data_IF_445595594885
#
_entry.id   IF_445595594885
#
_cell.length_a   1.000
_cell.length_b   1.000
_cell.length_c   1.000
_cell.angle_alpha   90.00
_cell.angle_beta   90.00
_cell.angle_gamma   90.00
#
_symmetry.space_group_name_H-M   'P 1'
#
loop_
_entity.id
_entity.type
_entity.pdbx_description
1 polymer ?
#
# COMPACT_ATOMS: atom_id res chain seq x y z
N UNK A 1 20.28 21.75 17.13
CA UNK A 1 20.48 21.42 15.80
C UNK A 1 18.96 20.43 14.91
N UNK A 2 18.11 20.85 14.63
CA UNK A 2 16.77 20.26 13.87
C UNK A 2 17.41 18.40 13.38
N UNK A 3 16.85 17.28 14.16
CA UNK A 3 17.18 16.37 13.46
C UNK A 3 16.26 16.29 11.93
N UNK A 4 17.72 15.81 11.21
CA UNK A 4 17.01 16.22 9.39
C UNK A 4 17.18 14.51 9.04
N UNK A 5 15.23 14.61 8.47
CA UNK A 5 14.98 13.33 7.93
C UNK A 5 14.37 13.28 6.24
N UNK A 6 15.12 12.57 5.69
CA UNK A 6 14.82 12.48 3.70
C UNK A 6 13.54 10.92 3.84
N UNK A 7 12.31 11.86 3.99
CA UNK A 7 11.20 10.78 3.54
C UNK A 7 11.53 10.58 1.86
N UNK A 8 10.68 9.86 1.55
CA UNK A 8 11.00 9.26 0.33
C UNK A 8 9.76 7.90 -0.32
N UNK A 9 9.23 8.53 -1.24
CA UNK A 9 8.10 7.64 -1.67
C UNK A 9 8.50 7.27 -3.10
N UNK A 10 8.43 6.07 -3.63
CA UNK A 10 8.86 5.72 -5.16
C UNK A 10 8.12 6.37 -6.22
N UNK A 11 6.89 6.41 -6.04
CA UNK A 11 6.25 6.55 -7.50
C UNK A 11 6.26 8.14 -7.14
N UNK A 12 5.69 8.88 -6.75
CA UNK A 12 5.98 10.74 -6.35
C UNK A 12 7.38 11.07 -6.50
N UNK A 13 8.80 10.51 -5.97
CA UNK A 13 9.64 10.52 -5.92
C UNK A 13 10.25 9.86 -7.55
N UNK A 14 9.75 9.96 -8.47
CA UNK A 14 10.62 9.56 -9.59
C UNK A 14 10.77 8.07 -9.57
N UNK A 15 10.41 6.94 -9.24
CA UNK A 15 11.09 5.91 -9.64
C UNK A 15 10.34 5.67 -10.72
N UNK A 16 9.05 6.31 -11.22
CA UNK A 16 8.66 6.13 -13.11
C UNK A 16 9.12 7.41 -13.59
N UNK A 17 9.92 8.23 -13.41
CA UNK A 17 10.24 9.67 -14.09
C UNK A 17 10.43 9.39 -15.52
N UNK A 18 11.42 7.85 -16.30
CA UNK A 18 11.33 8.12 -17.80
C UNK A 18 10.39 7.01 -18.52
N UNK A 19 9.41 6.50 -18.03
CA UNK A 19 7.92 5.36 -18.17
C UNK A 19 7.00 6.12 -17.72
N UNK A 20 5.52 5.84 -17.78
CA UNK A 20 4.42 6.43 -17.53
C UNK A 20 4.33 5.71 -15.89
N UNK A 21 3.69 6.48 -15.39
CA UNK A 21 3.18 6.20 -13.92
C UNK A 21 1.60 5.42 -14.21
N UNK A 22 1.05 4.16 -13.33
CA UNK A 22 -0.17 4.02 -13.15
C UNK A 22 -0.72 5.34 -12.47
N UNK A 23 -1.81 5.32 -13.12
CA UNK A 23 -3.21 6.53 -12.06
C UNK A 23 -3.40 5.80 -10.62
N UNK A 24 -3.17 4.33 -10.59
CA UNK A 24 -3.50 3.61 -8.98
C UNK A 24 -2.66 3.99 -8.10
N UNK A 25 -1.46 3.74 -8.28
CA UNK A 25 -0.06 3.93 -7.87
C UNK A 25 0.08 5.14 -7.25
N UNK A 26 0.16 6.48 -7.81
CA UNK A 26 0.32 8.10 -7.59
C UNK A 26 -0.26 8.78 -6.54
N UNK A 27 -1.67 8.23 -7.00
CA UNK A 27 -2.99 8.86 -5.72
C UNK A 27 -2.39 8.50 -4.57
N UNK A 28 -1.88 6.77 -4.04
CA UNK A 28 -2.52 6.04 -2.93
C UNK A 28 -0.46 6.68 -2.31
N UNK A 29 0.72 6.63 -3.26
CA UNK A 29 1.63 7.27 -3.13
C UNK A 29 2.32 8.36 -2.67
N UNK A 30 1.27 9.60 -3.10
CA UNK A 30 1.65 11.16 -2.78
C UNK A 30 0.30 10.57 -1.56
N UNK A 31 -0.55 10.06 -1.07
CA UNK A 31 -1.01 10.65 -0.12
C UNK A 31 -0.07 9.67 0.82
N UNK A 32 0.27 8.57 0.65
CA UNK A 32 0.94 8.00 2.25
C UNK A 32 2.45 8.80 2.39
N UNK A 33 2.91 9.62 1.50
CA UNK A 33 4.38 11.21 1.58
C UNK A 33 3.67 11.73 2.24
N UNK A 34 2.05 12.57 1.68
CA UNK A 34 2.08 13.97 2.14
C UNK A 34 1.74 13.63 3.33
N UNK A 35 1.25 12.61 3.79
CA UNK A 35 0.45 11.89 5.40
C UNK A 35 1.99 12.09 6.00
N UNK A 36 2.90 11.03 5.87
CA UNK A 36 3.90 10.59 6.61
C UNK A 36 5.02 12.17 7.09
N UNK A 37 5.20 12.87 5.72
CA UNK A 37 5.22 14.28 6.06
C UNK A 37 5.04 15.40 7.17
N UNK A 38 3.44 14.84 7.07
CA UNK A 38 2.98 16.09 8.41
C UNK A 38 2.77 15.75 9.31
N UNK A 39 3.09 14.07 10.13
CA UNK A 39 3.32 13.75 10.99
C UNK A 39 4.57 14.08 10.99
N UNK A 40 5.41 13.48 10.75
CA UNK A 40 7.30 14.30 11.27
C UNK A 40 7.65 15.43 11.58
N UNK A 41 6.33 16.36 10.03
CA UNK A 41 6.74 18.03 11.15
C UNK A 41 5.87 18.31 12.44
N UNK A 42 5.47 17.79 12.56
CA UNK A 42 4.78 17.70 13.99
C UNK A 42 5.29 17.64 15.00
N UNK A 43 6.59 16.91 14.77
CA UNK A 43 7.27 16.69 15.60
C UNK A 43 8.89 17.18 15.66
N UNK A 44 8.74 18.47 15.04
CA UNK A 44 10.05 19.70 14.48
C UNK A 44 10.99 19.20 14.02
N UNK A 45 10.78 17.77 13.15
CA UNK A 45 11.85 17.54 11.76
C UNK A 45 11.97 18.58 11.09
N UNK A 46 13.63 18.68 10.60
CA UNK A 46 13.72 18.93 8.91
C UNK A 46 13.66 18.11 8.20
N UNK A 47 12.36 18.18 7.58
CA UNK A 47 11.71 17.44 6.57
C UNK A 47 12.34 17.46 5.24
N UNK A 48 13.20 16.39 4.02
CA UNK A 48 13.64 16.88 2.92
C UNK A 48 13.03 15.99 1.96
N UNK A 49 12.21 15.96 1.09
CA UNK A 49 11.29 14.83 0.20
C UNK A 49 12.36 15.26 -1.69
N UNK A 50 11.77 13.93 -2.36
CA UNK A 50 12.36 14.37 -3.56
C UNK A 50 10.43 13.67 -4.30
N UNK A 51 11.07 14.45 -5.29
CA UNK A 51 9.51 15.14 -6.27
C UNK A 51 9.77 14.46 -7.47
N UNK A 52 8.87 14.41 -8.22
CA UNK A 52 9.27 13.97 -9.85
C UNK A 52 8.56 15.06 -10.23
N UNK A 53 9.42 15.86 -11.44
CA UNK A 53 9.36 17.03 -12.32
C UNK A 53 7.59 17.00 -12.83
N UNK A 54 7.19 16.39 -12.92
CA UNK A 54 5.80 15.82 -13.36
C UNK A 54 4.58 16.36 -12.43
N UNK A 55 5.15 16.55 -11.06
CA UNK A 55 4.05 16.82 -9.95
C UNK A 55 4.52 18.13 -9.37
N UNK A 56 5.95 19.31 -10.19
CA UNK A 56 6.32 20.33 -9.14
C UNK A 56 5.02 21.34 -8.70
N UNK A 57 3.26 21.52 -9.43
CA UNK A 57 2.70 22.05 -8.83
C UNK A 57 1.63 21.55 -7.60
N UNK A 58 2.25 20.21 -7.01
CA UNK A 58 2.19 19.48 -5.95
C UNK A 58 2.53 20.11 -4.52
N UNK A 59 3.99 20.60 -5.21
CA UNK A 59 4.79 20.96 -3.41
C UNK A 59 4.59 21.47 -2.62
N UNK A 60 3.41 23.10 -2.98
CA UNK A 60 2.89 23.53 -1.76
C UNK A 60 1.80 22.78 -0.85
N UNK A 61 1.88 21.28 -1.43
CA UNK A 61 0.72 20.44 -0.66
C UNK A 61 1.23 20.06 0.48
N UNK A 62 2.91 19.72 0.06
CA UNK A 62 3.87 19.07 1.05
C UNK A 62 4.45 19.93 1.91
N UNK A 63 4.31 19.45 3.46
CA UNK A 63 4.57 20.56 4.60
C UNK A 63 5.60 19.87 4.69
N UNK A 64 7.05 19.91 3.63
CA UNK A 64 8.50 19.37 4.05
C UNK A 64 8.92 20.77 4.26
N UNK A 65 10.18 21.23 4.26
CA UNK A 65 11.42 22.36 4.28
C UNK A 65 12.03 22.49 3.29
N UNK A 66 12.66 21.20 2.25
CA UNK A 66 13.02 21.35 1.01
C UNK A 66 12.10 19.75 0.43
N UNK A 67 11.89 20.20 -0.86
CA UNK A 67 11.71 19.43 -1.67
C UNK A 67 12.90 19.79 -2.95
N UNK A 68 12.94 18.39 -3.13
CA UNK A 68 14.41 18.11 -4.30
C UNK A 68 13.32 17.62 -5.26
N UNK A 69 13.60 18.41 -7.06
CA UNK A 69 12.61 17.90 -8.01
C UNK A 69 14.02 17.37 -8.41
N UNK A 70 13.26 15.86 -9.14
CA UNK A 70 13.68 15.08 -10.10
C UNK A 70 13.41 15.21 -11.56
N UNK A 71 14.47 16.04 -12.05
CA UNK A 71 14.34 16.51 -13.58
C UNK A 71 14.08 15.21 -14.80
N UNK A 72 13.73 14.55 -15.82
CA UNK A 72 13.13 13.98 -16.60
C UNK A 72 14.89 12.72 -17.12
N UNK A 73 15.68 13.78 -17.39
CA UNK A 73 16.51 13.27 -17.91
C UNK A 73 17.51 12.52 -16.57
N UNK A 74 17.81 12.78 -15.60
CA UNK A 74 17.95 12.05 -13.83
C UNK A 74 17.89 10.88 -13.76
N UNK A 75 18.52 10.23 -12.77
CA UNK A 75 18.49 8.72 -12.78
C UNK A 75 18.38 8.94 -11.39
N UNK A 76 17.09 8.48 -10.69
CA UNK A 76 16.27 8.71 -9.60
C UNK A 76 17.22 8.36 -8.29
N UNK A 77 18.15 7.21 -8.71
CA UNK A 77 18.95 6.37 -7.63
C UNK A 77 20.09 7.41 -7.41
N UNK A 78 20.68 7.58 -8.18
CA UNK A 78 21.72 9.12 -8.02
C UNK A 78 21.11 9.98 -7.07
N UNK A 79 20.21 10.64 -7.54
CA UNK A 79 19.71 11.68 -6.65
C UNK A 79 19.05 10.58 -5.31
N UNK A 80 18.85 9.68 -5.19
CA UNK A 80 18.16 9.33 -4.11
C UNK A 80 19.46 9.18 -3.08
N UNK A 81 20.46 8.39 -3.42
CA UNK A 81 21.52 8.28 -2.68
C UNK A 81 22.32 9.24 -1.96
N UNK A 82 21.99 10.54 -3.01
CA UNK A 82 22.56 12.11 -2.08
C UNK A 82 21.90 12.46 -1.19
N UNK A 83 20.50 12.54 -1.63
CA UNK A 83 19.70 12.71 -0.35
C UNK A 83 19.68 12.47 1.01
N UNK A 84 20.23 11.07 0.81
CA UNK A 84 20.43 9.88 2.08
C UNK A 84 22.16 10.33 3.00
N UNK A 85 22.51 10.64 1.38
CA UNK A 85 24.02 11.18 2.18
C UNK A 85 23.70 12.36 3.18
N UNK A 86 22.95 13.05 2.82
CA UNK A 86 22.65 14.86 3.33
C UNK A 86 21.76 14.71 4.42
N UNK A 87 21.02 13.56 4.61
CA UNK A 87 20.08 13.50 5.76
C UNK A 87 21.04 12.67 6.97
N UNK A 88 20.23 12.64 8.48
CA UNK A 88 20.90 11.86 9.33
C UNK A 88 19.69 10.50 9.58
N UNK A 89 18.76 10.92 9.47
CA UNK A 89 17.57 9.53 9.18
C UNK A 89 16.80 9.53 7.56
N UNK A 90 16.29 8.06 7.47
CA UNK A 90 15.41 8.05 6.02
C UNK A 90 13.94 7.32 6.60
N UNK A 91 13.11 7.78 6.30
CA UNK A 91 11.83 7.05 5.53
C UNK A 91 11.32 6.92 4.57
N UNK A 92 10.97 5.40 3.93
CA UNK A 92 11.50 4.85 2.47
C UNK A 92 10.12 4.33 2.74
N UNK A 93 9.16 4.91 1.90
CA UNK A 93 7.91 3.93 0.94
C UNK A 93 8.29 3.85 -0.43
N UNK A 94 8.43 2.49 -0.60
CA UNK A 94 8.45 1.66 -2.28
C UNK A 94 7.55 0.29 -2.02
N UNK A 95 7.48 0.49 -2.98
CA UNK A 95 6.62 -1.38 -4.05
C UNK A 95 7.78 -2.08 -3.59
N UNK A 96 7.77 -3.59 -3.14
CA UNK A 96 8.34 -4.44 -3.36
C UNK A 96 8.79 -5.23 -4.51
N UNK A 97 7.70 -5.26 -5.64
CA UNK A 97 8.38 -5.51 -7.11
C UNK A 97 9.98 -5.07 -7.99
N UNK A 98 10.46 -6.35 -8.37
CA UNK A 98 11.76 -6.35 -9.03
C UNK A 98 12.83 -5.68 -7.93
N UNK A 99 12.38 -6.11 -6.53
CA UNK A 99 13.24 -5.96 -5.21
C UNK A 99 13.65 -4.09 -4.87
N UNK A 100 12.87 -3.28 -5.67
CA UNK A 100 13.19 -1.99 -5.38
C UNK A 100 12.99 -1.34 -3.89
N UNK A 101 12.34 -1.83 -3.04
CA UNK A 101 12.29 -1.37 -1.46
C UNK A 101 13.45 -2.04 -1.04
N UNK A 102 14.08 -3.24 -1.19
CA UNK A 102 15.00 -3.94 -1.01
C UNK A 102 16.38 -2.65 -1.41
N UNK A 103 16.31 -2.86 -2.41
CA UNK A 103 17.71 -1.59 -3.18
C UNK A 103 17.74 -0.73 -2.64
N UNK A 104 16.58 0.25 -2.41
CA UNK A 104 16.92 1.53 -1.69
C UNK A 104 17.20 0.96 -0.24
N UNK A 105 16.94 0.26 0.54
CA UNK A 105 17.06 -0.01 2.16
C UNK A 105 18.01 -0.18 2.04
N UNK A 106 18.49 -0.74 0.99
CA UNK A 106 20.68 -1.13 1.18
C UNK A 106 20.91 0.00 1.20
N UNK A 107 20.75 0.92 0.45
CA UNK A 107 21.77 2.53 0.26
C UNK A 107 21.56 3.31 1.04
N UNK A 108 20.81 2.71 1.75
CA UNK A 108 20.28 3.60 3.78
C UNK A 108 21.63 2.97 4.20
N UNK A 109 21.25 1.69 4.70
CA UNK A 109 22.15 0.92 5.40
C UNK A 109 23.67 1.07 5.06
N UNK A 110 23.92 0.97 3.62
CA UNK A 110 25.12 1.06 3.03
C UNK A 110 26.19 2.68 3.70
N UNK A 111 25.19 3.69 3.58
CA UNK A 111 25.60 5.33 4.17
C UNK A 111 25.63 5.27 5.17
N UNK A 112 25.04 4.28 6.52
CA UNK A 112 24.92 4.16 7.98
C UNK A 112 24.28 5.05 8.59
N UNK A 113 23.07 5.56 7.60
CA UNK A 113 21.85 6.19 7.93
C UNK A 113 20.75 5.46 9.07
N UNK A 114 19.93 6.43 9.94
CA UNK A 114 19.43 5.18 10.55
C UNK A 114 18.30 5.19 9.63
N UNK A 115 17.74 4.38 9.57
CA UNK A 115 16.52 3.95 9.24
C UNK A 115 15.43 3.69 9.72
N UNK A 116 14.16 4.42 9.96
CA UNK A 116 12.92 4.48 10.32
C UNK A 116 12.01 3.59 9.53
N UNK A 117 12.11 3.30 8.51
CA UNK A 117 11.41 2.45 7.67
C UNK A 117 11.78 0.65 8.37
N UNK A 118 11.17 -0.42 7.63
CA UNK A 118 11.60 -1.68 8.00
C UNK A 118 13.16 -1.99 7.71
N UNK A 119 13.81 -2.41 8.53
CA UNK A 119 15.58 -3.07 8.21
C UNK A 119 14.90 -4.68 6.99
N UNK A 120 16.14 -4.65 6.52
CA UNK A 120 16.70 -5.52 5.13
C UNK A 120 15.89 -6.71 5.52
N UNK A 121 16.43 -7.22 6.52
CA UNK A 121 15.79 -8.67 7.34
C UNK A 121 14.07 -8.30 6.50
N UNK A 122 13.60 -7.54 7.24
CA UNK A 122 11.72 -7.56 7.35
C UNK A 122 11.57 -7.53 5.55
N UNK A 123 12.07 -6.78 4.92
CA UNK A 123 12.62 -6.21 3.38
C UNK A 123 12.66 -7.42 2.80
N UNK A 124 13.33 -8.49 2.66
CA UNK A 124 13.75 -9.60 2.60
C UNK A 124 12.92 -10.43 2.51
N UNK A 125 12.05 -10.92 3.72
CA UNK A 125 10.66 -11.94 3.47
C UNK A 125 10.01 -11.28 3.28
N UNK A 126 9.09 -9.78 3.80
CA UNK A 126 8.09 -9.31 3.35
C UNK A 126 8.19 -9.29 1.83
N UNK A 127 9.26 -9.35 0.70
CA UNK A 127 9.21 -8.60 -0.88
C UNK A 127 8.22 -10.21 -1.50
N UNK A 128 8.56 -10.73 -0.80
CA UNK A 128 8.31 -12.68 -1.41
C UNK A 128 7.15 -13.14 -0.78
N UNK A 129 5.97 -13.11 -1.97
CA UNK A 129 5.00 -13.78 -1.16
C UNK A 129 5.16 -15.23 -1.10
N UNK A 130 5.82 -16.11 -1.71
CA UNK A 130 6.56 -17.39 -1.40
C UNK A 130 7.05 -17.62 0.03
N UNK A 131 8.02 -16.70 0.41
CA UNK A 131 9.11 -17.04 1.69
C UNK A 131 7.82 -16.03 2.90
N UNK A 132 7.01 -15.63 2.76
CA UNK A 132 5.91 -15.30 3.65
C UNK A 132 4.95 -16.76 3.72
N UNK A 133 4.80 -17.03 2.53
CA UNK A 133 3.63 -18.94 3.05
C UNK A 133 4.68 -19.85 3.92
N UNK A 134 5.89 -19.53 3.38
CA UNK A 134 7.15 -20.79 3.89
C UNK A 134 6.82 -20.38 5.58
N UNK A 135 7.16 -18.87 6.01
CA UNK A 135 7.14 -17.96 7.22
C UNK A 135 5.77 -18.59 8.06
N UNK A 136 4.97 -18.56 7.03
CA UNK A 136 3.26 -18.46 8.02
C UNK A 136 3.24 -19.81 8.14
N UNK A 137 3.51 -21.06 7.55
CA UNK A 137 3.70 -22.42 7.43
C UNK A 137 4.51 -22.61 8.57
N UNK A 138 5.65 -22.43 8.37
CA UNK A 138 6.67 -23.03 9.52
C UNK A 138 5.99 -22.32 10.87
N UNK A 139 5.25 -21.33 11.09
CA UNK A 139 5.00 -20.83 12.08
C UNK A 139 4.02 -21.46 12.73
N UNK A 140 3.29 -22.48 11.51
CA UNK A 140 1.86 -23.22 11.86
C UNK A 140 0.33 -22.31 12.21
N UNK A 141 0.78 -21.12 11.55
CA UNK A 141 -0.55 -20.39 11.76
C UNK A 141 -1.62 -20.78 10.26
N UNK A 142 -2.41 -21.05 9.95
CA UNK A 142 -2.91 -20.85 8.64
C UNK A 142 -3.00 -19.74 7.43
N UNK A 143 -2.51 -20.27 6.00
CA UNK A 143 -2.24 -19.47 5.13
C UNK A 143 -2.59 -20.74 3.93
N UNK A 144 -2.82 -20.02 2.86
CA UNK A 144 -3.49 -20.69 1.78
C UNK A 144 -2.37 -21.46 0.76
N UNK A 145 -2.85 -22.63 0.43
CA UNK A 145 -1.38 -23.09 -0.03
C UNK A 145 -0.87 -22.44 -1.54
N UNK A 146 0.21 -22.48 -1.58
CA UNK A 146 1.21 -21.35 -2.33
C UNK A 146 2.00 -21.85 -2.97
N UNK A 147 2.56 -22.16 -4.42
CA UNK A 147 3.68 -23.07 -5.21
C UNK A 147 4.15 -21.90 -6.26
N UNK A 148 5.44 -21.89 -5.96
CA UNK A 148 5.81 -20.98 -7.31
C UNK A 148 5.14 -21.22 -8.91
N UNK A 149 4.70 -21.07 -9.57
CA UNK A 149 4.46 -21.04 -11.15
C UNK A 149 6.04 -21.49 -11.85
N UNK A 150 6.13 -22.82 -12.08
CA UNK A 150 6.90 -23.15 -13.28
C UNK A 150 6.86 -22.78 -14.71
N UNK A 151 8.26 -22.26 -15.12
CA UNK A 151 8.00 -22.17 -17.02
C UNK A 151 8.04 -22.98 -17.17
N UNK A 152 7.27 -23.05 -18.19
CA UNK A 152 6.52 -24.19 -19.42
C UNK A 152 8.19 -24.05 -20.78
N UNK A 153 8.48 -24.74 -21.69
CA UNK A 153 8.81 -24.30 -22.99
C UNK A 153 8.47 -23.00 -23.60
N UNK A 154 7.74 -22.31 -23.48
CA UNK A 154 7.41 -21.37 -24.23
C UNK A 154 7.22 -19.84 -23.54
N UNK A 155 6.32 -20.09 -22.19
CA UNK A 155 5.59 -19.44 -21.45
C UNK A 155 5.54 -20.39 -19.73
N UNK A 156 4.87 -20.19 -19.03
CA UNK A 156 4.11 -20.82 -17.94
C UNK A 156 3.59 -21.89 -18.14
N UNK A 157 3.96 -23.29 -17.35
CA UNK A 157 3.31 -24.55 -17.25
C UNK A 157 1.92 -24.93 -17.18
N UNK A 158 1.01 -24.38 -17.87
CA UNK A 158 -0.57 -25.07 -17.78
C UNK A 158 -0.89 -25.92 -17.05
N UNK A 159 -0.01 -27.03 -17.55
CA UNK A 159 -0.77 -28.38 -16.92
C UNK A 159 -0.34 -28.73 -15.60
N UNK A 160 0.76 -27.65 -14.95
CA UNK A 160 1.25 -27.88 -13.67
C UNK A 160 -0.23 -27.03 -12.81
N UNK A 161 -0.67 -25.90 -13.45
CA UNK A 161 -1.96 -25.17 -12.53
C UNK A 161 -2.93 -25.69 -12.80
N UNK A 162 -3.18 -26.79 -13.79
CA UNK A 162 -4.33 -27.61 -13.91
C UNK A 162 -4.33 -29.30 -12.82
N UNK A 163 -3.47 -29.55 -13.08
CA UNK A 163 -2.77 -30.86 -11.69
C UNK A 163 -3.07 -29.78 -10.41
N UNK A 164 -2.73 -28.68 -10.08
CA UNK A 164 -3.03 -28.48 -8.58
C UNK A 164 -4.16 -27.97 -8.33
N UNK A 165 -5.20 -27.22 -9.54
CA UNK A 165 -6.62 -26.95 -9.08
C UNK A 165 -7.13 -28.44 -9.06
N UNK A 166 -6.77 -29.57 -9.44
CA UNK A 166 -7.43 -31.01 -9.30
C UNK A 166 -7.20 -31.16 -7.92
N UNK A 167 -6.35 -31.15 -7.52
CA UNK A 167 -5.49 -31.24 -6.24
C UNK A 167 -5.64 -30.88 -4.95
N UNK A 168 -6.17 -29.35 -4.73
CA UNK A 168 -7.05 -28.56 -4.18
C UNK A 168 -8.25 -28.50 -4.33
N UNK A 169 -8.97 -28.86 -5.27
CA UNK A 169 -10.06 -29.38 -5.29
C UNK A 169 -11.06 -27.70 -4.73
N UNK A 170 -10.87 -27.01 -5.10
CA UNK A 170 -10.82 -25.46 -4.59
C UNK A 170 -10.99 -23.94 -5.71
N UNK A 171 -10.95 -22.89 -6.25
CA UNK A 171 -10.81 -22.08 -6.85
C UNK A 171 -9.37 -21.59 -6.76
N UNK A 172 -8.63 -21.57 -7.65
CA UNK A 172 -7.38 -21.06 -7.44
C UNK A 172 -6.92 -19.39 -8.10
N UNK A 173 -5.39 -19.17 -7.58
CA UNK A 173 -5.73 -17.69 -8.33
C UNK A 173 -3.97 -17.55 -8.77
N UNK A 174 -3.89 -17.05 -9.54
CA UNK A 174 -2.44 -16.46 -10.18
C UNK A 174 -2.30 -15.04 -10.09
N UNK A 175 -1.06 -14.78 -9.30
CA UNK A 175 -0.48 -13.56 -9.22
C UNK A 175 0.91 -13.85 -8.63
N UNK A 176 1.58 -12.28 -9.39
CA UNK A 176 3.08 -11.92 -9.61
C UNK A 176 3.67 -12.36 -7.93
N UNK A 177 4.72 -12.75 -7.66
CA UNK A 177 5.14 -13.15 -6.61
C UNK A 177 5.83 -11.87 -5.67
N UNK A 178 6.42 -10.88 -6.65
CA UNK A 178 6.99 -10.06 -5.59
C UNK A 178 6.04 -8.78 -6.02
N UNK A 179 4.84 -8.61 -6.58
CA UNK A 179 3.93 -7.58 -6.73
C UNK A 179 3.09 -6.99 -5.96
N UNK A 180 2.45 -5.69 -5.91
CA UNK A 180 2.21 -4.93 -4.92
C UNK A 180 0.67 -4.90 -5.31
N UNK A 181 -0.33 -4.28 -4.45
CA UNK A 181 -1.85 -4.11 -4.81
C UNK A 181 -2.15 -4.96 -5.85
N UNK A 182 -3.41 -5.08 -5.53
CA UNK A 182 -4.71 -6.34 -6.77
C UNK A 182 -4.12 -6.06 -7.85
N UNK A 183 -3.34 -5.77 -8.70
CA UNK A 183 -3.19 -5.81 -9.84
C UNK A 183 -1.79 -7.01 -10.43
N UNK A 184 -2.81 -7.51 -11.52
CA UNK A 184 -2.60 -9.09 -12.16
C UNK A 184 -2.76 -10.46 -11.40
N UNK A 185 -4.11 -10.56 -10.51
CA UNK A 185 -4.39 -11.21 -9.61
C UNK A 185 -5.50 -11.77 -10.79
N UNK A 186 -4.98 -12.82 -11.68
CA UNK A 186 -6.25 -14.53 -11.91
C UNK A 186 -7.12 -14.94 -11.23
N UNK A 187 -7.98 -14.73 -11.57
CA UNK A 187 -8.93 -15.89 -10.56
C UNK A 187 -9.55 -17.15 -11.19
N UNK A 188 -9.40 -18.29 -11.25
CA UNK A 188 -10.17 -19.48 -12.19
C UNK A 188 -10.97 -20.32 -10.57
N UNK A 189 -12.26 -20.86 -11.32
CA UNK A 189 -13.06 -21.59 -10.79
C UNK A 189 -13.08 -22.87 -11.62
N UNK A 190 -12.89 -22.96 -12.94
CA UNK A 190 -13.05 -24.19 -13.76
C UNK A 190 -11.21 -25.03 -14.23
N UNK A 191 -11.23 -25.57 -14.93
CA UNK A 191 -10.48 -26.02 -15.53
C UNK A 191 -9.95 -25.50 -16.91
N UNK A 192 -11.43 -25.69 -17.24
CA UNK A 192 -11.62 -24.33 -18.99
C UNK A 192 -11.46 -23.31 -18.85
N UNK A 193 -11.57 -22.36 -17.99
CA UNK A 193 -11.23 -21.32 -17.77
C UNK A 193 -9.22 -21.30 -17.89
N UNK A 194 -8.85 -22.27 -17.07
CA UNK A 194 -7.10 -22.34 -16.93
C UNK A 194 -6.88 -21.82 -18.01
N UNK A 195 -7.79 -23.09 -19.26
CA UNK A 195 -7.03 -23.74 -20.82
C UNK A 195 -6.99 -22.86 -21.29
N UNK A 196 -8.58 -21.91 -21.21
CA UNK A 196 -8.59 -20.23 -21.85
C UNK A 196 -7.66 -19.99 -22.12
N UNK A 197 -7.35 -19.22 -20.95
CA UNK A 197 -6.54 -18.18 -20.24
C UNK A 197 -4.45 -18.62 -21.26
N UNK A 198 -4.64 -19.97 -20.91
CA UNK A 198 -3.02 -20.03 -21.09
C UNK A 198 -3.08 -20.43 -22.80
N UNK A 199 -4.10 -20.44 -23.18
CA UNK A 199 -4.30 -20.69 -24.60
C UNK A 199 -4.24 -19.29 -25.69
N UNK A 200 -4.80 -18.57 -24.83
CA UNK A 200 -5.25 -16.66 -25.72
C UNK A 200 -3.85 -16.49 -26.23
N UNK A 201 -3.93 -15.93 -27.19
CA UNK A 201 -2.17 -15.30 -28.00
C UNK A 201 -2.57 -14.12 -27.48
N UNK A 202 -2.51 -13.38 -26.24
CA UNK A 202 -2.01 -12.23 -25.49
C UNK A 202 -2.01 -12.74 -24.35
N UNK A 203 -0.06 -12.42 -24.41
CA UNK A 203 0.61 -12.56 -23.27
C UNK A 203 -0.17 -11.86 -22.13
N UNK A 204 -0.76 -12.01 -21.07
CA UNK A 204 -1.08 -11.84 -19.98
C UNK A 204 -0.23 -11.78 -18.91
N UNK A 205 0.92 -13.06 -18.66
CA UNK A 205 1.77 -13.00 -17.48
C UNK A 205 3.22 -12.59 -18.41
N UNK A 206 3.55 -11.44 -17.88
CA UNK A 206 5.22 -11.10 -17.72
C UNK A 206 5.99 -12.00 -17.69
N UNK A 207 6.48 -12.56 -19.08
CA UNK A 207 7.66 -13.49 -19.17
C UNK A 207 8.92 -13.33 -18.31
N UNK A 208 9.30 -12.23 -18.05
CA UNK A 208 10.55 -11.71 -16.93
C UNK A 208 9.94 -11.96 -15.32
N UNK A 209 8.67 -11.56 -14.75
CA UNK A 209 8.22 -12.08 -13.73
C UNK A 209 7.97 -13.47 -13.11
N UNK A 210 8.33 -13.64 -11.68
CA UNK A 210 7.87 -14.71 -11.64
C UNK A 210 6.67 -14.93 -10.89
N UNK A 211 5.67 -15.47 -11.01
CA UNK A 211 4.06 -15.84 -10.40
C UNK A 211 4.16 -17.25 -9.43
N UNK A 212 3.39 -16.89 -8.41
CA UNK A 212 2.71 -17.76 -7.84
C UNK A 212 1.21 -18.35 -8.40
N UNK A 213 0.84 -19.69 -8.09
CA UNK A 213 -0.10 -20.45 -8.09
C UNK A 213 -0.75 -20.61 -6.28
N UNK A 214 -1.87 -20.06 -5.65
CA UNK A 214 -2.15 -20.21 -4.63
C UNK A 214 -4.07 -20.44 -4.55
N UNK A 215 -4.27 -21.25 -3.89
CA UNK A 215 -5.55 -21.69 -3.42
C UNK A 215 -6.13 -20.45 -2.95
N UNK A 216 -7.57 -20.24 -3.36
CA UNK A 216 -8.28 -19.31 -3.28
C UNK A 216 -9.13 -19.67 -1.68
N UNK A 217 -9.44 -18.62 -0.98
CA UNK A 217 -9.83 -18.45 0.16
C UNK A 217 -11.11 -17.80 0.53
N UNK A 218 -12.43 -18.37 0.62
CA UNK A 218 -13.68 -17.19 0.48
C UNK A 218 -13.48 -17.15 1.76
N UNK A 219 -13.58 -15.08 1.83
CA UNK A 219 -13.73 -14.69 3.11
C UNK A 219 -13.84 -13.47 2.67
N UNK A 220 -13.69 -12.39 4.11
CA UNK A 220 -13.68 -11.11 3.95
C UNK A 220 -11.67 -10.50 3.63
N UNK A 221 -11.61 -10.04 2.97
CA UNK A 221 -10.38 -9.53 2.81
C UNK A 221 -10.30 -8.73 3.81
N UNK A 222 -9.14 -8.46 4.62
CA UNK A 222 -8.86 -8.03 6.10
C UNK A 222 -7.37 -7.64 6.05
N UNK A 223 -6.98 -6.23 6.57
CA UNK A 223 -5.41 -6.07 6.98
C UNK A 223 -4.98 -5.64 8.05
N UNK A 224 -4.15 -5.88 8.81
CA UNK A 224 -3.63 -5.10 10.42
C UNK A 224 -2.40 -4.38 10.32
N UNK A 225 -2.16 -3.30 10.40
CA UNK A 225 -1.00 -2.21 10.67
C UNK A 225 -0.58 -2.71 12.16
N UNK A 226 0.29 -2.86 12.00
CA UNK A 226 1.32 -3.51 12.86
C UNK A 226 2.12 -2.60 12.79
N UNK A 227 3.14 -2.15 14.76
CA UNK A 227 3.95 -1.51 15.12
C UNK A 227 4.95 -2.60 15.74
N UNK A 228 6.17 -2.82 15.12
CA UNK A 228 7.14 -3.95 15.65
C UNK A 228 7.67 -3.24 16.34
N UNK A 229 8.73 -4.15 17.46
CA UNK A 229 9.81 -3.53 18.03
C UNK A 229 11.03 -4.73 17.97
N UNK A 230 11.69 -5.06 18.87
CA UNK A 230 12.65 -6.11 19.10
C UNK A 230 12.13 -7.05 19.55
N UNK A 231 10.59 -7.03 20.03
CA UNK A 231 10.52 -8.47 20.86
C UNK A 231 9.86 -9.23 19.27
N UNK A 232 9.36 -10.21 19.22
CA UNK A 232 8.51 -11.23 18.74
C UNK A 232 6.96 -11.18 18.39
N UNK A 233 6.66 -10.57 19.33
CA UNK A 233 5.18 -9.83 19.15
C UNK A 233 4.93 -8.25 18.61
N UNK A 234 4.20 -8.22 17.66
CA UNK A 234 3.93 -6.45 17.39
C UNK A 234 2.94 -5.63 18.34
N UNK A 235 2.85 -4.65 18.23
CA UNK A 235 1.60 -3.90 18.66
C UNK A 235 0.44 -3.90 17.46
N UNK A 236 -0.52 -4.31 17.60
CA UNK A 236 -1.93 -4.42 16.80
C UNK A 236 -1.87 -2.21 17.26
N UNK A 237 -2.10 -1.61 15.79
CA UNK A 237 -2.78 -0.03 15.49
C UNK A 237 -3.92 -0.40 15.30
N UNK A 238 -4.25 -1.11 14.15
CA UNK A 238 -5.84 -1.75 13.77
C UNK A 238 -5.84 -2.45 12.70
N UNK A 239 -7.46 -3.24 12.84
CA UNK A 239 -7.41 -3.61 11.77
C UNK A 239 -8.46 -3.11 10.66
N UNK A 240 -8.07 -3.42 9.45
CA UNK A 240 -8.83 -2.29 8.47
C UNK A 240 -9.28 -3.52 7.23
N UNK A 241 -10.18 -2.86 6.94
CA UNK A 241 -10.89 -4.03 5.38
C UNK A 241 -10.21 -3.49 4.49
N UNK A 242 -10.54 -4.76 3.49
CA UNK A 242 -10.11 -4.27 2.37
C UNK A 242 -10.91 -4.56 1.37
N UNK A 243 -10.93 -3.14 0.14
CA UNK A 243 -12.36 -3.39 -0.79
C UNK A 243 -11.41 -4.16 -1.90
N UNK A 244 -11.27 -4.47 -2.38
CA UNK A 244 -10.33 -5.55 -3.53
C UNK A 244 -11.42 -6.09 -4.14
N UNK A 245 -11.71 -5.56 -5.95
CA UNK A 245 -12.11 -6.37 -6.73
C UNK A 245 -11.36 -7.26 -7.43
N UNK A 246 -11.91 -8.39 -7.45
CA UNK A 246 -10.82 -9.70 -7.72
C UNK A 246 -12.03 -10.55 -9.01
N UNK A 247 -11.33 -9.89 -10.07
CA UNK A 247 -12.32 -10.13 -11.71
C UNK A 247 -11.50 -11.59 -12.23
N UNK A 248 -12.44 -12.27 -13.08
CA UNK A 248 -12.17 -13.54 -13.81
C UNK A 248 -11.08 -13.31 -15.06
N UNK A 249 -10.36 -14.06 -15.09
CA UNK A 249 -8.92 -13.77 -16.17
C UNK A 249 -8.79 -12.67 -16.75
N UNK A 250 -9.96 -12.57 -17.64
CA UNK A 250 -9.97 -11.08 -18.38
C UNK A 250 -10.11 -9.94 -17.93
N UNK A 251 -10.14 -9.56 -16.31
CA UNK A 251 -10.43 -8.16 -16.14
C UNK A 251 -9.37 -8.14 -15.09
N UNK A 252 -8.51 -6.95 -15.00
CA UNK A 252 -7.78 -6.29 -13.99
C UNK A 252 -8.66 -6.09 -12.41
N UNK A 253 -7.77 -6.64 -11.17
CA UNK A 253 -8.03 -7.27 -10.25
C UNK A 253 -7.78 -5.31 -9.69
N UNK A 254 -8.58 -5.03 -8.76
CA UNK A 254 -8.49 -3.31 -8.48
C UNK A 254 -8.25 -3.04 -6.80
N UNK A 255 -7.39 -2.41 -6.09
CA UNK A 255 -7.92 -2.30 -4.68
C UNK A 255 -7.90 -0.73 -4.97
N UNK A 256 -9.63 -0.65 -3.78
CA UNK A 256 -9.48 0.80 -3.63
C UNK A 256 -9.74 1.13 -2.38
N UNK A 257 -8.99 0.58 -1.30
CA UNK A 257 -8.64 1.42 0.16
C UNK A 257 -9.77 0.18 1.16
N UNK A 258 -10.63 0.82 1.71
CA UNK A 258 -11.48 0.17 3.00
C UNK A 258 -11.67 1.21 3.83
N UNK A 259 -12.10 0.55 5.42
CA UNK A 259 -12.47 1.16 6.48
C UNK A 259 -11.59 1.00 7.51
N UNK A 260 -11.48 1.26 8.59
CA UNK A 260 -10.72 1.30 9.96
C UNK A 260 -11.63 2.44 10.90
N UNK A 261 -11.62 1.31 12.33
CA UNK A 261 -11.57 -0.18 12.22
C UNK A 261 -12.47 -1.33 11.75
N UNK A 262 -12.08 -2.29 11.36
CA UNK A 262 -12.98 -3.39 11.32
C UNK A 262 -13.89 -3.32 12.16
N UNK A 263 -15.42 -3.23 11.89
CA UNK A 263 -16.32 -4.44 12.52
C UNK A 263 -15.96 -5.67 13.15
N UNK A 264 -16.45 -5.55 14.69
CA UNK A 264 -15.97 -6.70 15.17
C UNK A 264 -14.19 -6.92 15.90
N UNK A 265 -13.89 -6.03 15.98
CA UNK A 265 -12.34 -5.47 16.07
C UNK A 265 -11.38 -5.83 17.36
N UNK A 266 -12.99 -6.12 18.25
CA UNK A 266 -11.88 -6.73 19.69
C UNK A 266 -11.58 -8.11 19.59
N UNK A 267 -12.98 -9.33 18.69
CA UNK A 267 -13.01 -9.95 18.47
C UNK A 267 -11.55 -10.73 17.74
N UNK A 268 -11.28 -9.85 16.40
CA UNK A 268 -10.43 -10.40 15.50
C UNK A 268 -8.91 -10.22 16.02
N UNK A 269 -9.07 -8.67 16.86
CA UNK A 269 -7.40 -8.59 17.31
C UNK A 269 -7.37 -9.31 18.76
N UNK A 270 -7.96 -10.25 19.40
CA UNK A 270 -7.98 -11.16 19.91
C UNK A 270 -7.76 -12.28 19.45
N UNK A 271 -7.84 -12.89 18.34
CA UNK A 271 -7.73 -13.86 17.39
C UNK A 271 -6.21 -13.80 16.71
N UNK A 272 -5.91 -12.49 16.33
CA UNK A 272 -4.57 -11.88 15.82
C UNK A 272 -3.34 -12.44 17.03
N UNK A 273 -4.16 -11.98 18.10
CA UNK A 273 -2.96 -11.60 19.27
C UNK A 273 -2.43 -13.45 19.33
N UNK A 274 -3.44 -14.00 19.47
CA UNK A 274 -2.73 -15.81 19.60
C UNK A 274 -2.03 -16.18 18.65
N UNK A 275 -2.47 -16.02 17.46
CA UNK A 275 -1.76 -16.56 16.45
C UNK A 275 -0.48 -15.73 16.15
N UNK A 276 -0.11 -14.17 16.60
CA UNK A 276 1.14 -13.42 16.64
C UNK A 276 2.04 -14.09 17.67
N UNK A 277 1.69 -15.01 18.83
CA UNK A 277 1.97 -15.60 19.65
C UNK A 277 3.01 -16.74 19.11
N UNK A 278 2.64 -17.20 18.10
CA UNK A 278 3.61 -18.45 17.05
C UNK A 278 4.48 -17.72 16.24
N UNK A 279 4.51 -16.40 16.14
CA UNK A 279 5.38 -16.00 15.01
C UNK A 279 6.44 -15.31 15.31
N UNK A 280 7.99 -15.25 14.77
CA UNK A 280 8.74 -14.37 15.28
C UNK A 280 8.82 -12.91 14.50
N UNK A 281 8.41 -11.89 14.62
CA UNK A 281 8.40 -10.91 13.90
C UNK A 281 9.12 -9.95 14.34
N UNK A 282 10.16 -10.43 15.39
CA UNK A 282 11.02 -8.83 15.81
C UNK A 282 11.80 -8.57 14.70
N UNK A 283 12.14 -8.86 13.35
CA UNK A 283 12.79 -8.16 12.27
C UNK A 283 11.85 -7.50 11.78
N UNK A 284 10.75 -7.15 11.79
CA UNK A 284 9.95 -6.15 11.61
C UNK A 284 9.74 -5.13 12.47
N UNK A 285 10.87 -4.42 13.24
CA UNK A 285 11.05 -3.05 13.47
C UNK A 285 10.21 -1.90 12.67
N UNK A 286 9.30 -1.49 13.16
CA UNK A 286 8.60 -0.38 13.07
C UNK A 286 7.07 -0.63 12.42
N UNK A 287 6.89 0.07 11.42
CA UNK A 287 5.84 0.61 10.72
C UNK A 287 5.44 -0.99 9.50
N UNK A 288 4.81 -2.18 9.53
CA UNK A 288 4.49 -2.68 8.95
C UNK A 288 2.94 -3.27 8.61
N UNK A 289 2.20 -3.91 7.69
CA UNK A 289 1.22 -4.68 7.31
C UNK A 289 1.19 -6.14 7.35
N UNK A 290 0.15 -6.42 7.63
CA UNK A 290 -0.13 -7.87 7.14
C UNK A 290 -1.67 -8.26 6.42
N UNK A 291 -1.54 -8.93 5.71
CA UNK A 291 -3.20 -8.96 4.78
C UNK A 291 -3.53 -10.94 4.89
N UNK A 292 -4.74 -10.46 5.43
CA UNK A 292 -5.43 -11.85 5.85
C UNK A 292 -6.34 -12.35 5.49
N UNK A 293 -7.01 -12.94 5.22
CA UNK A 293 -8.47 -13.09 4.76
C UNK A 293 -9.19 -14.01 6.29
N UNK A 294 -10.69 -13.69 6.47
CA UNK A 294 -11.41 -14.32 7.85
C UNK A 294 -12.35 -14.59 7.44
N UNK A 295 -12.46 -16.31 7.09
CA UNK A 295 -13.80 -17.29 6.72
C UNK A 295 -14.99 -16.95 7.52
N UNK A 296 -15.88 -17.51 7.42
CA UNK A 296 -17.31 -17.62 7.26
C UNK A 296 -17.39 -18.60 8.99
N UNK A 297 -16.14 -19.45 9.25
CA UNK A 297 -15.85 -20.12 10.48
C UNK A 297 -15.16 -19.46 11.66
N UNK A 298 -15.12 -17.85 10.80
CA UNK A 298 -14.20 -17.52 11.88
C UNK A 298 -12.62 -16.90 11.92
N UNK A 299 -11.83 -18.26 10.84
CA UNK A 299 -10.86 -18.83 10.77
C UNK A 299 -10.22 -17.14 9.78
N UNK A 300 -8.56 -17.75 10.50
CA UNK A 300 -7.81 -16.10 9.76
C UNK A 300 -6.64 -16.74 8.71
N UNK A 301 -6.89 -16.48 7.66
CA UNK A 301 -5.81 -17.35 7.02
C UNK A 301 -4.42 -16.14 6.33
N UNK A 302 -3.81 -15.57 6.91
CA UNK A 302 -2.25 -15.02 6.84
C UNK A 302 -2.38 -15.04 5.24
N UNK A 303 -1.94 -13.85 4.56
CA UNK A 303 -1.83 -14.27 1.95
C UNK A 303 -0.36 -13.79 2.50
N UNK A 304 0.16 -12.47 3.21
CA UNK A 304 1.11 -11.25 3.03
C UNK A 304 1.62 -10.72 4.17
N UNK A 305 3.14 -10.10 4.03
CA UNK A 305 3.27 -9.37 4.54
C UNK A 305 4.06 -7.72 3.90
N UNK A 306 3.51 -6.73 4.18
CA UNK A 306 3.95 -5.52 3.65
C UNK A 306 5.08 -4.74 4.60
N UNK A 307 6.03 -4.99 4.13
CA UNK A 307 7.46 -4.66 5.21
C UNK A 307 7.25 -2.69 5.03
N UNK A 308 6.62 -1.86 4.78
CA UNK A 308 6.47 -0.53 4.64
C UNK A 308 5.24 -0.22 5.08
N UNK A 309 4.75 1.53 4.91
CA UNK A 309 3.65 2.00 4.91
C UNK A 309 2.68 1.43 4.01
N UNK A 310 1.70 1.30 4.51
CA UNK A 310 0.39 0.87 3.92
C UNK A 310 -0.46 1.86 3.17
N UNK A 311 -1.43 1.82 1.85
CA UNK A 311 -3.04 2.43 2.06
C UNK A 311 -3.49 2.65 2.95
N UNK A 312 -3.85 1.92 4.28
CA UNK A 312 -4.52 2.27 5.75
C UNK A 312 -4.17 3.04 6.33
N UNK A 313 -2.36 3.47 6.36
CA UNK A 313 -2.10 4.36 7.13
C UNK A 313 -3.13 5.52 6.91
N UNK A 314 -3.51 5.80 5.72
CA UNK A 314 -4.00 7.53 5.46
C UNK A 314 -5.31 7.51 6.11
N UNK A 315 -6.14 6.36 6.77
CA UNK A 315 -7.20 6.29 7.45
C UNK A 315 -6.92 5.43 9.09
N UNK A 316 -5.92 5.28 9.42
CA UNK A 316 -5.14 5.05 10.29
C UNK A 316 -5.25 6.26 11.49
N UNK A 317 -4.45 7.73 10.70
CA UNK A 317 -3.98 8.61 10.88
C UNK A 317 -5.74 9.10 12.20
N UNK A 318 -6.77 9.42 11.11
CA UNK A 318 -7.72 9.59 11.64
C UNK A 318 -8.22 9.67 12.58
N UNK A 319 -8.28 7.60 13.25
CA UNK A 319 -8.51 6.89 14.16
C UNK A 319 -8.23 7.10 15.77
N UNK A 320 -6.68 7.06 15.32
CA UNK A 320 -5.71 7.22 16.49
C UNK A 320 -5.55 8.47 17.22
N UNK A 321 -5.58 8.56 18.52
CA UNK A 321 -4.47 9.64 19.45
C UNK A 321 -3.81 10.03 19.63
N UNK A 322 -2.82 9.48 18.74
CA UNK A 322 -1.30 9.52 18.83
C UNK A 322 -1.16 9.84 17.65
N UNK A 323 0.35 10.67 17.61
CA UNK A 323 1.04 10.60 16.60
C UNK A 323 1.70 9.09 15.88
N UNK A 324 1.38 8.84 14.81
CA UNK A 324 2.00 7.93 14.14
C UNK A 324 3.62 8.08 14.29
N UNK A 325 4.03 8.90 13.69
CA UNK A 325 5.57 9.21 13.63
C UNK A 325 6.27 8.77 14.36
N UNK A 326 5.65 9.65 15.94
CA UNK A 326 6.04 9.30 17.19
C UNK A 326 6.14 8.33 17.70
N UNK A 327 5.21 7.77 16.72
CA UNK A 327 5.23 5.81 17.71
C UNK A 327 6.25 4.80 16.80
N UNK A 328 6.05 5.39 15.73
CA UNK A 328 6.99 4.87 14.59
C UNK A 328 8.69 4.89 15.53
N UNK A 329 9.09 5.86 15.83
CA UNK A 329 10.46 6.50 15.99
C UNK A 329 10.52 5.87 17.83
N UNK A 330 9.44 5.63 18.30
CA UNK A 330 9.36 4.88 19.89
C UNK A 330 9.86 3.53 19.78
N UNK A 331 9.55 2.77 18.16
CA UNK A 331 9.66 1.49 18.38
C UNK A 331 11.24 1.06 17.41
N UNK A 332 12.07 2.34 17.00
CA UNK A 332 12.94 2.31 16.82
C UNK A 332 14.02 2.07 17.66
N UNK A 333 13.95 2.76 19.24
CA UNK A 333 14.85 2.49 20.54
C UNK A 333 14.56 1.78 20.76
N UNK A 334 15.72 1.29 20.87
CA UNK A 334 16.28 -0.36 21.77
C UNK A 334 15.34 -0.34 23.47
N UNK A 335 14.52 -1.20 23.34
CA UNK A 335 14.58 -2.06 24.96
C UNK A 335 13.63 -1.23 26.38
N UNK A 336 14.14 0.50 25.87
CA UNK A 336 13.54 1.31 27.15
C UNK A 336 11.66 1.95 27.09
N UNK A 337 11.19 2.00 26.14
CA UNK A 337 9.92 2.60 26.41
C UNK A 337 8.90 1.24 25.79
N UNK A 338 7.96 1.09 26.94
CA UNK A 338 7.04 0.60 26.43
C UNK A 338 6.41 1.74 25.23
N UNK A 339 5.91 0.96 24.29
CA UNK A 339 4.43 1.49 23.79
C UNK A 339 3.62 2.00 23.89
N UNK A 340 2.82 3.29 23.72
CA UNK A 340 2.11 3.50 24.57
C UNK A 340 0.62 2.80 23.70
N UNK A 341 -0.14 2.76 24.84
CA UNK A 341 -1.59 2.42 24.56
C UNK A 341 -2.18 2.76 23.36
N UNK A 342 -2.87 1.88 22.47
CA UNK A 342 -3.77 2.24 21.19
C UNK A 342 -4.86 2.45 21.78
N UNK A 343 -5.74 3.68 21.36
CA UNK A 343 -7.16 4.51 22.01
C UNK A 343 -7.15 4.69 20.44
N UNK A 344 -8.47 3.55 20.38
CA UNK A 344 -9.18 3.88 18.51
C UNK A 344 -9.96 5.02 19.18
N UNK A 345 -10.55 6.12 18.38
CA UNK A 345 -11.81 7.09 18.75
C UNK A 345 -12.91 7.64 17.98
N UNK A 346 -12.06 7.06 16.57
CA UNK A 346 -12.64 7.73 15.83
C UNK A 346 -12.67 6.80 14.38
N UNK A 347 -13.67 6.36 13.49
CA UNK A 347 -13.94 5.42 12.27
C UNK A 347 -13.27 6.51 10.91
N UNK A 348 -12.88 5.74 9.78
CA UNK A 348 -12.35 6.10 8.78
C UNK A 348 -12.78 5.68 7.59
N UNK A 349 -13.40 5.73 6.67
CA UNK A 349 -13.38 5.24 5.16
C UNK A 349 -12.61 5.77 4.65
N UNK A 350 -11.23 5.29 3.87
CA UNK A 350 -10.04 5.43 2.72
C UNK A 350 -10.32 5.12 2.09
N UNK A 351 -10.54 5.47 0.54
CA UNK A 351 -10.88 5.30 -0.41
C UNK A 351 -10.11 6.13 -1.55
N UNK A 352 -9.62 5.00 -2.88
CA UNK A 352 -9.39 6.15 -4.37
C UNK A 352 -10.86 5.98 -5.00
N UNK A 353 -10.87 7.21 -5.89
CA UNK A 353 -11.50 7.36 -6.70
C UNK A 353 -11.64 7.73 -8.00
N UNK A 354 -12.13 7.03 -9.14
CA UNK A 354 -11.41 7.32 -10.13
C UNK A 354 -12.33 8.54 -10.96
N UNK A 355 -12.50 9.42 -11.63
CA UNK A 355 -12.88 10.35 -11.75
C UNK A 355 -12.68 10.71 -13.64
N UNK A 356 -13.57 11.34 -14.48
CA UNK A 356 -13.50 12.09 -15.45
C UNK A 356 -14.12 13.40 -15.05
N UNK A 357 -13.52 14.44 -15.70
CA UNK A 357 -14.17 16.12 -15.73
C UNK A 357 -14.80 15.84 -16.91
N UNK A 358 -16.48 16.50 -16.83
CA UNK A 358 -17.21 16.67 -17.78
C UNK A 358 -16.31 17.63 -18.83
N UNK A 359 -15.48 18.51 -18.76
CA UNK A 359 -14.70 19.64 -19.51
C UNK A 359 -13.51 18.91 -20.41
N UNK A 360 -13.87 18.49 -21.40
CA UNK A 360 -12.75 17.65 -21.78
C UNK A 360 -11.47 18.02 -22.58
N UNK A 361 -10.88 19.59 -22.23
CA UNK A 361 -9.60 20.18 -22.51
C UNK A 361 -9.29 20.94 -21.29
N UNK A 362 -9.45 20.58 -20.11
CA UNK A 362 -8.70 21.70 -19.00
C UNK A 362 -7.11 21.71 -19.53
N UNK A 363 -6.44 23.03 -19.40
CA UNK A 363 -5.54 23.32 -19.36
C UNK A 363 -4.81 23.28 -17.80
N UNK A 364 -3.84 23.39 -17.66
CA UNK A 364 -2.63 23.35 -16.60
C UNK A 364 -3.50 24.31 -15.44
N UNK A 365 -3.72 25.83 -15.78
CA UNK A 365 -4.24 26.90 -14.65
C UNK A 365 -5.36 26.20 -14.20
N UNK A 366 -6.27 25.65 -15.24
CA UNK A 366 -7.69 25.55 -14.50
C UNK A 366 -7.26 24.26 -13.89
N UNK A 367 -6.54 23.47 -14.23
CA UNK A 367 -6.47 21.67 -13.34
C UNK A 367 -5.91 22.60 -11.44
N UNK A 368 -4.79 23.38 -11.76
CA UNK A 368 -4.56 23.80 -10.28
C UNK A 368 -5.28 24.83 -9.41
N UNK A 369 -6.61 25.73 -10.32
CA UNK A 369 -7.26 26.13 -9.56
C UNK A 369 -8.28 25.28 -9.28
N UNK A 370 -8.94 24.53 -9.64
CA UNK A 370 -9.81 23.07 -9.11
C UNK A 370 -9.24 22.08 -8.09
N UNK A 371 -8.04 22.22 -7.78
CA UNK A 371 -6.94 21.63 -6.97
C UNK A 371 -7.34 22.19 -5.72
N UNK A 372 -7.12 23.38 -5.68
CA UNK A 372 -7.23 24.18 -4.58
C UNK A 372 -8.57 24.55 -4.12
N UNK A 373 -9.99 24.88 -5.32
CA UNK A 373 -10.76 24.62 -5.23
C UNK A 373 -11.25 23.12 -4.13
N UNK A 374 -11.21 22.00 -4.95
CA UNK A 374 -11.20 20.58 -4.14
C UNK A 374 -11.07 20.81 -2.80
N UNK A 375 -9.70 20.91 -2.60
CA UNK A 375 -9.08 20.69 -1.17
C UNK A 375 -9.75 22.22 0.26
N UNK A 376 -10.30 22.84 -0.70
CA UNK A 376 -10.87 24.00 0.45
C UNK A 376 -12.23 23.57 0.67
N UNK A 377 -12.97 22.90 -0.22
CA UNK A 377 -14.14 22.20 0.02
C UNK A 377 -14.67 21.11 0.34
N UNK A 378 -13.81 20.26 0.17
CA UNK A 378 -13.23 18.83 0.93
C UNK A 378 -12.17 18.43 1.85
N UNK A 379 -12.09 18.67 3.35
CA UNK A 379 -10.82 18.66 4.05
C UNK A 379 -10.46 17.13 4.24
N UNK A 380 -11.26 16.81 4.00
CA UNK A 380 -10.33 15.02 3.73
C UNK A 380 -9.83 14.49 2.48
N UNK A 381 -9.68 15.18 1.25
CA UNK A 381 -8.86 15.04 0.48
C UNK A 381 -6.98 14.74 0.93
N UNK A 382 -7.13 14.13 0.71
CA UNK A 382 -5.52 13.40 0.74
C UNK A 382 -4.68 13.53 -0.41
N UNK A 383 -4.90 12.89 -1.38
CA UNK A 383 -4.76 13.54 -2.56
C UNK A 383 -5.57 14.08 -3.44
N UNK A 384 -5.65 15.12 -3.99
CA UNK A 384 -6.25 15.76 -4.71
C UNK A 384 -6.89 15.17 -6.10
N UNK A 385 -7.54 15.36 -7.07
CA UNK A 385 -7.70 14.96 -8.16
C UNK A 385 -6.75 15.28 -9.27
N UNK A 386 -6.09 14.68 -9.54
CA UNK A 386 -4.68 14.18 -10.34
C UNK A 386 -5.40 14.01 -12.00
N UNK A 387 -4.84 13.90 -12.78
CA UNK A 387 -4.24 13.35 -14.25
C UNK A 387 -3.05 13.67 -14.51
N UNK A 388 -2.57 12.29 -14.67
CA UNK A 388 -1.23 12.03 -15.17
C UNK A 388 -0.97 12.06 -16.58
N UNK A 389 -2.08 12.20 -17.61
CA UNK A 389 -1.96 11.76 -19.15
C UNK A 389 -2.12 13.19 -19.65
N UNK A 390 -2.96 14.33 -18.69
CA UNK A 390 -3.04 15.46 -19.13
C UNK A 390 -4.55 15.37 -19.77
N UNK A 391 -5.16 13.58 -19.94
CA UNK A 391 -6.60 13.33 -20.30
C UNK A 391 -7.70 14.25 -19.22
N UNK A 392 -9.06 13.88 -19.61
CA UNK A 392 -9.75 14.30 -18.64
C UNK A 392 -10.16 12.99 -17.55
N UNK A 393 -9.01 11.88 -17.49
CA UNK A 393 -9.33 11.11 -16.22
C UNK A 393 -8.62 11.75 -15.25
N UNK A 394 -9.34 11.43 -13.68
CA UNK A 394 -8.43 11.91 -13.07
C UNK A 394 -8.09 11.07 -11.63
N UNK A 395 -7.60 10.50 -10.61
CA UNK A 395 -7.95 10.33 -9.47
C UNK A 395 -7.48 10.47 -8.67
N UNK A 396 -8.30 10.65 -6.82
CA UNK A 396 -7.66 11.02 -6.02
C UNK A 396 -7.58 10.15 -5.31
N UNK A 397 -7.45 10.61 -3.48
CA UNK A 397 -7.39 9.56 -2.29
C UNK A 397 -8.24 10.48 -0.91
N UNK A 398 -9.14 9.81 -0.56
CA UNK A 398 -10.39 10.38 0.10
C UNK A 398 -10.10 9.62 1.73
N UNK A 399 -9.64 10.55 2.79
CA UNK A 399 -10.08 9.66 4.28
C UNK A 399 -10.60 10.22 5.12
N UNK A 400 -11.77 9.77 5.53
CA UNK A 400 -13.10 10.37 6.69
C UNK A 400 -12.22 10.48 7.73
N UNK A 401 -13.18 11.33 8.58
CA UNK A 401 -12.98 11.21 10.08
C UNK A 401 -14.24 11.60 11.03
N UNK A 402 -14.78 10.25 11.22
CA UNK A 402 -16.30 10.49 11.98
C UNK A 402 -15.97 9.63 13.35
N UNK A 403 -17.21 9.81 14.15
CA UNK A 403 -17.45 8.98 15.19
C UNK A 403 -17.93 7.44 14.93
N UNK A 404 -18.80 6.73 13.91
CA UNK A 404 -18.48 5.39 13.66
C UNK A 404 -18.37 5.34 12.22
N UNK A 405 -18.91 3.88 11.45
CA UNK A 405 -18.65 4.10 10.10
C UNK A 405 -19.70 4.15 9.51
N UNK A 406 -21.50 4.53 9.78
CA UNK A 406 -22.41 4.93 8.99
C UNK A 406 -22.29 6.05 8.91
N UNK A 407 -21.52 6.92 9.83
CA UNK A 407 -21.05 8.56 9.49
C UNK A 407 -20.00 8.37 8.52
N UNK A 408 -19.35 7.87 8.21
CA UNK A 408 -18.20 7.88 7.59
C UNK A 408 -18.74 7.43 5.98
N UNK A 409 -19.66 6.16 5.88
CA UNK A 409 -20.17 6.15 4.67
C UNK A 409 -21.20 7.75 4.38
N UNK A 410 -21.97 8.25 5.19
CA UNK A 410 -22.61 9.49 5.05
C UNK A 410 -21.80 10.32 4.32
N UNK A 411 -20.59 10.92 5.34
CA UNK A 411 -19.85 11.47 4.89
C UNK A 411 -19.03 11.83 3.10
N UNK A 412 -18.55 10.40 3.19
CA UNK A 412 -17.94 9.95 1.80
C UNK A 412 -18.90 10.35 0.48
N UNK A 413 -20.68 9.90 1.40
CA UNK A 413 -21.53 10.50 -0.21
C UNK A 413 -21.68 11.69 -0.29
N UNK A 414 -21.67 12.53 0.81
CA UNK A 414 -21.47 14.13 0.38
C UNK A 414 -20.40 15.08 0.03
N UNK A 415 -19.13 13.86 0.02
CA UNK A 415 -17.44 14.37 -0.58
C UNK A 415 -18.30 13.86 -2.13
N UNK A 416 -18.75 12.99 -2.39
CA UNK A 416 -18.69 12.59 -3.84
C UNK A 416 -20.00 13.36 -4.35
N UNK A 417 -20.84 13.73 -4.03
CA UNK A 417 -22.22 15.18 -4.13
C UNK A 417 -21.01 16.47 -4.59
N UNK A 418 -20.07 16.80 -4.01
CA UNK A 418 -19.14 17.93 -3.82
C UNK A 418 -18.32 17.81 -4.63
N UNK A 419 -17.51 16.84 -5.42
CA UNK A 419 -17.36 16.49 -6.43
C UNK A 419 -18.05 16.71 -7.59
N UNK A 420 -18.93 15.88 -8.01
CA UNK A 420 -19.96 15.91 -8.93
C UNK A 420 -20.55 17.67 -9.31
N UNK A 421 -20.69 18.32 -7.98
CA UNK A 421 -20.69 19.82 -7.90
C UNK A 421 -19.70 20.54 -8.81
N UNK A 422 -18.47 20.07 -8.84
CA UNK A 422 -17.14 20.51 -9.41
C UNK A 422 -16.97 19.95 -10.89
N UNK A 423 -18.35 19.41 -11.26
CA UNK A 423 -18.35 19.07 -12.80
C UNK A 423 -17.45 17.84 -12.88
N UNK A 424 -16.86 16.72 -11.89
CA UNK A 424 -16.69 15.67 -11.69
C UNK A 424 -17.63 14.63 -12.00
N UNK A 425 -17.33 13.30 -13.22
CA UNK A 425 -17.97 12.46 -13.21
C UNK A 425 -17.52 11.40 -12.22
N UNK A 426 -17.89 10.80 -11.42
CA UNK A 426 -17.44 9.33 -10.77
C UNK A 426 -17.29 7.93 -11.56
N UNK A 427 -15.82 7.11 -12.16
CA UNK A 427 -15.90 6.02 -12.92
C UNK A 427 -16.05 5.06 -11.55
N UNK A 428 -15.18 5.08 -11.07
CA UNK A 428 -15.10 4.12 -10.08
C UNK A 428 -14.80 4.56 -8.79
N UNK A 429 -15.16 3.73 -7.93
CA UNK A 429 -14.96 4.00 -6.52
C UNK A 429 -15.23 2.66 -5.12
N UNK A 430 -14.39 2.59 -4.57
CA UNK A 430 -14.41 1.42 -3.29
C UNK A 430 -15.54 1.69 -2.17
#
# INVERSE_FOLDING_TARGET
>A
MKNRIFIFEFVSGGGFNKIEIPNSFFSEGFGMLRSIISDFKLLEFEITTLLDYRFLHLVPLLNADMVEVLEKEEEYLLKFEYLVKQSESCFIIAPEFSKTLYRLTKIVKKNKKNLLSIDLKGVNLGTSKLDTFKFFRSSKVKTPQTFLLPRGKQNFDANFVIEKFKNLNCPVIIKPEDGVGADSIFYFESEEEIIEFFNDPIEKLDSIGNYILQEYVEGKDLSVSLLGTENSTPKILSVNTQDIDIKKPNFESNYFGGHTPVENYSEIEASLKENFKKMDLSRFKGYFGIDFIRNENCEIYFIEINPRLTTSYLGLRNIINQNLAKMILSSKQNGKNKLPEVLLQNHSLFSRIELVHKSPNLNKKIIEELIYETLNLIPEMITPPISLDGTSQFTCFIATKTKDFLSSKKRMQEIIQTLQSLDYLIVKQG
#
